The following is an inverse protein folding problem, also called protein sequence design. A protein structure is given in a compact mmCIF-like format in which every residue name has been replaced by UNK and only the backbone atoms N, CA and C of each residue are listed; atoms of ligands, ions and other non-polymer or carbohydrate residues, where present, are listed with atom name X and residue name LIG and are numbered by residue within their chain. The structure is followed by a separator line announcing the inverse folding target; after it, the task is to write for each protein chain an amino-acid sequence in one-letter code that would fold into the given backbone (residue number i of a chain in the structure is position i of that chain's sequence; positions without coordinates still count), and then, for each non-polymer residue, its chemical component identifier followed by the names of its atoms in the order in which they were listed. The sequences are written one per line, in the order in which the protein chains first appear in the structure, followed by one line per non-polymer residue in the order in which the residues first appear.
data_IF_506197139394
#
_entry.id   IF_506197139394
#
_cell.length_a   1.000
_cell.length_b   1.000
_cell.length_c   1.000
_cell.angle_alpha   90.00
_cell.angle_beta   90.00
_cell.angle_gamma   90.00
#
_symmetry.space_group_name_H-M   'P 1'
#
loop_
_entity.id
_entity.type
_entity.pdbx_description
1 polymer ?
#
# COMPACT_ATOMS: atom_id res chain seq x y z
N UNK A 1 -10.63 -11.33 -3.63
CA UNK A 1 -10.52 -10.41 -2.60
C UNK A 1 -8.72 -10.11 -3.36
N UNK A 2 -8.66 -8.79 -3.38
CA UNK A 2 -7.04 -8.67 -4.32
C UNK A 2 -6.23 -9.09 -2.70
N UNK A 3 -5.42 -10.04 -3.04
CA UNK A 3 -4.57 -10.49 -1.64
C UNK A 3 -3.25 -9.46 -1.47
N UNK A 4 -3.37 -8.83 -1.07
CA UNK A 4 -1.74 -7.60 -0.57
C UNK A 4 -1.00 -8.70 -0.02
N UNK A 5 0.33 -9.17 -0.46
CA UNK A 5 0.97 -10.18 0.34
C UNK A 5 1.03 -10.69 1.25
N UNK A 6 0.78 -11.57 2.03
CA UNK A 6 0.81 -12.69 3.22
C UNK A 6 1.46 -12.01 4.12
N UNK A 7 3.05 -12.13 3.55
CA UNK A 7 4.26 -11.19 4.33
C UNK A 7 4.58 -10.00 4.42
N UNK A 8 3.56 -9.07 4.73
CA UNK A 8 3.01 -7.84 4.91
C UNK A 8 2.47 -7.82 5.79
N UNK A 9 1.42 -8.69 6.45
CA UNK A 9 0.70 -8.34 7.39
C UNK A 9 1.46 -7.13 9.05
N UNK A 10 2.75 -7.65 8.74
CA UNK A 10 3.60 -7.19 10.06
C UNK A 10 3.31 -5.68 10.39
N UNK A 11 3.37 -5.43 8.87
CA UNK A 11 3.29 -3.75 8.20
C UNK A 11 1.67 -2.99 8.63
N UNK A 12 1.05 -4.13 8.97
CA UNK A 12 -0.52 -3.55 9.31
C UNK A 12 -0.48 -3.44 10.35
N UNK A 13 -1.32 -2.65 10.99
CA UNK A 13 -1.63 -2.45 12.32
C UNK A 13 -3.50 -1.89 12.37
N UNK A 14 -4.29 -2.32 12.88
CA UNK A 14 -5.51 -2.11 13.18
C UNK A 14 -5.95 -2.33 14.43
N UNK A 15 -6.94 -0.83 14.73
CA UNK A 15 -6.97 -0.77 16.57
C UNK A 15 -8.26 -0.13 16.42
N UNK A 16 -9.57 -0.53 17.40
CA UNK A 16 -10.58 0.34 16.94
C UNK A 16 -10.52 1.26 18.04
N UNK A 17 -11.47 2.06 17.92
CA UNK A 17 -11.65 3.49 18.95
C UNK A 17 -13.06 3.60 19.11
N UNK A 18 -13.99 3.90 20.17
CA UNK A 18 -15.21 4.86 20.57
C UNK A 18 -14.84 6.24 20.40
N UNK A 19 -15.16 6.64 19.46
CA UNK A 19 -15.92 8.49 19.41
C UNK A 19 -17.33 8.53 19.28
N UNK A 20 -18.17 9.47 20.35
CA UNK A 20 -19.56 10.31 20.17
C UNK A 20 -20.43 8.84 20.07
N UNK A 21 -19.76 7.57 20.65
CA UNK A 21 -20.92 6.74 20.38
C UNK A 21 -20.80 5.38 19.24
N UNK A 22 -20.18 6.14 18.65
CA UNK A 22 -19.32 5.03 17.29
C UNK A 22 -18.18 4.61 17.24
N UNK A 23 -18.01 3.39 16.72
CA UNK A 23 -17.03 2.42 16.35
C UNK A 23 -15.86 3.23 15.48
N UNK A 24 -15.10 3.41 15.41
CA UNK A 24 -13.95 4.10 14.26
C UNK A 24 -13.29 2.62 14.41
N UNK A 25 -12.67 2.03 13.25
CA UNK A 25 -11.77 1.42 12.69
C UNK A 25 -10.42 1.93 11.89
N UNK A 26 -9.22 1.92 13.01
CA UNK A 26 -7.98 2.66 12.61
C UNK A 26 -7.29 1.49 11.87
N UNK A 27 -6.89 1.80 10.40
CA UNK A 27 -6.27 0.98 9.90
C UNK A 27 -4.66 1.58 9.49
N UNK A 28 -3.71 1.36 10.35
CA UNK A 28 -2.09 2.09 9.99
C UNK A 28 -1.14 0.84 9.42
N UNK A 29 -0.66 2.01 8.29
CA UNK A 29 0.02 0.59 6.99
C UNK A 29 1.55 1.53 7.48
N UNK A 30 2.24 0.70 7.98
CA UNK A 30 3.70 0.99 7.70
C UNK A 30 4.26 0.68 6.27
N UNK A 31 5.63 1.58 5.92
CA UNK A 31 6.08 1.23 4.62
C UNK A 31 6.22 0.08 4.40
N UNK A 32 5.65 -0.72 3.37
CA UNK A 32 6.29 -2.04 2.83
C UNK A 32 7.87 -1.76 2.54
N UNK A 33 8.56 -2.98 2.69
CA UNK A 33 10.03 -2.93 2.61
C UNK A 33 10.20 -3.61 0.77
N UNK A 34 9.51 -3.56 0.18
CA UNK A 34 9.60 -4.14 -1.12
C UNK A 34 8.14 -3.28 -2.01
N UNK A 35 8.49 -3.52 -3.28
CA UNK A 35 7.06 -2.86 -4.37
C UNK A 35 6.04 -4.15 -3.96
N UNK A 36 4.68 -3.31 -3.92
CA UNK A 36 3.62 -4.63 -3.58
C UNK A 36 3.00 -4.18 -5.00
N UNK A 37 2.90 -5.31 -5.79
CA UNK A 37 1.62 -4.65 -6.81
C UNK A 37 0.14 -5.52 -6.77
N UNK A 38 -0.37 -5.07 -6.98
CA UNK A 38 -1.92 -5.46 -7.39
C UNK A 38 -2.38 -5.85 -8.53
N UNK A 39 -2.77 -7.57 -8.58
CA UNK A 39 -3.37 -7.83 -9.70
C UNK A 39 -5.17 -7.53 -10.08
N UNK A 40 -4.81 -7.02 -11.06
CA UNK A 40 -6.52 -6.50 -11.99
C UNK A 40 -6.37 -6.76 -13.15
N UNK A 41 -7.21 -8.01 -13.16
CA UNK A 41 -7.29 -9.13 -14.49
C UNK A 41 -5.93 -9.91 -14.74
N UNK A 42 -5.62 -9.41 -16.03
CA UNK A 42 -4.31 -9.98 -16.36
C UNK A 42 -3.32 -9.00 -15.75
N UNK A 43 -3.19 -7.70 -15.28
CA UNK A 43 -2.37 -7.09 -14.94
C UNK A 43 -1.73 -6.91 -13.86
N UNK A 44 -0.11 -6.02 -13.68
CA UNK A 44 0.02 -6.17 -11.96
C UNK A 44 0.35 -4.49 -11.89
N UNK A 45 -0.49 -4.02 -11.13
CA UNK A 45 -0.71 -2.21 -11.02
C UNK A 45 0.36 -2.13 -9.63
N UNK A 46 1.09 -1.13 -9.88
CA UNK A 46 1.46 -0.34 -8.92
C UNK A 46 0.95 0.86 -8.06
N UNK A 47 0.29 1.06 -7.45
CA UNK A 47 0.00 2.55 -7.01
C UNK A 47 0.30 2.84 -5.83
N UNK A 48 0.25 4.31 -5.61
CA UNK A 48 1.08 5.25 -4.58
C UNK A 48 -0.10 6.11 -4.19
N UNK A 49 0.25 6.33 -3.10
CA UNK A 49 -0.89 7.50 -2.34
C UNK A 49 -0.04 8.98 -2.48
N UNK A 50 -0.55 9.57 -3.31
CA UNK A 50 0.50 11.89 -3.04
C UNK A 50 -1.30 12.16 -2.87
N UNK A 51 -0.76 12.84 -1.69
CA UNK A 51 -2.10 13.76 -1.15
C UNK A 51 -3.03 12.65 -0.31
N UNK A 52 -4.42 13.17 -0.87
CA UNK A 52 -5.71 12.88 -0.71
C UNK A 52 -5.83 11.31 -1.72
N UNK A 53 -5.19 11.32 -2.85
CA UNK A 53 -5.59 10.73 -3.69
C UNK A 53 -4.09 9.48 -3.84
N UNK A 54 -4.84 8.17 -4.76
CA UNK A 54 -4.08 7.50 -5.02
C UNK A 54 -4.37 7.30 -6.58
N UNK A 55 -3.13 7.20 -6.94
CA UNK A 55 -2.43 7.52 -8.41
C UNK A 55 -1.94 5.82 -8.74
N UNK A 56 -2.65 5.47 -10.09
CA UNK A 56 -1.62 4.41 -10.34
C UNK A 56 -0.27 5.02 -11.40
N UNK A 57 0.73 4.07 -11.08
CA UNK A 57 2.02 4.29 -11.59
C UNK A 57 1.87 3.67 -13.33
N UNK A 58 2.53 4.24 -14.04
CA UNK A 58 3.16 3.42 -15.71
C UNK A 58 4.28 2.99 -15.31
N UNK A 59 4.35 2.52 -16.20
CA UNK A 59 5.83 1.46 -15.66
C UNK A 59 6.76 2.16 -15.84
N UNK A 60 7.25 3.14 -16.88
CA UNK A 60 7.86 4.00 -16.59
C UNK A 60 8.47 4.50 -14.91
N UNK A 61 7.26 5.15 -14.64
CA UNK A 61 7.11 5.47 -13.07
C UNK A 61 7.22 4.58 -11.99
N UNK A 62 6.58 3.29 -12.24
CA UNK A 62 6.86 2.49 -11.28
C UNK A 62 8.66 2.06 -11.14
N UNK A 63 9.32 1.91 -12.40
CA UNK A 63 10.56 1.59 -12.09
C UNK A 63 11.42 2.50 -11.23
N UNK A 64 11.29 4.14 -11.55
CA UNK A 64 11.89 5.20 -11.44
C UNK A 64 11.65 5.55 -9.94
N UNK A 65 10.15 4.98 -9.59
CA UNK A 65 9.41 5.08 -7.63
C UNK A 65 10.51 3.74 -7.17
N UNK A 66 10.18 2.71 -7.57
CA UNK A 66 10.86 1.33 -6.89
C UNK A 66 12.56 1.72 -7.16
N UNK A 67 13.11 2.44 -7.77
CA UNK A 67 14.88 2.46 -7.18
C UNK A 67 14.89 3.81 -6.05
N UNK A 68 14.36 4.55 -5.99
CA UNK A 68 14.84 5.33 -5.37
C UNK A 68 13.68 5.49 -4.02
N UNK A 69 12.66 4.62 -3.89
CA UNK A 69 12.55 4.52 -2.53
C UNK A 69 13.05 3.04 -1.84
N UNK A 70 13.44 2.27 -2.49
CA UNK A 70 14.15 0.95 -2.08
C UNK A 70 15.53 0.56 -2.50
N UNK A 71 15.91 1.61 -2.10
CA UNK A 71 17.53 1.77 -2.65
C UNK A 71 18.64 0.32 -2.51
N UNK A 72 18.93 -0.90 -3.27
CA UNK A 72 19.64 -1.82 -3.15
C UNK A 72 21.32 -0.96 -2.34
N UNK A 73 21.31 -0.94 -1.46
CA UNK A 73 22.58 -0.87 -1.01
C UNK A 73 23.93 -1.35 -1.73
#
# INVERSE_FOLDING_TARGET
MNTVGKDLTPQLAITFHSLDGKDLCRVTIQPSPRPVFIKEGQFEHLYIRTGNSTRLLTTKEAIEYCRTRWKTA
#
